data_IF_246205960160
#
_entry.id   IF_246205960160
#
_cell.length_a   1.000
_cell.length_b   1.000
_cell.length_c   1.000
_cell.angle_alpha   90.00
_cell.angle_beta   90.00
_cell.angle_gamma   90.00
#
_symmetry.space_group_name_H-M   'P 1'
#
loop_
_entity.id
_entity.type
_entity.pdbx_description
1 polymer ?
#
# COMPACT_ATOMS: atom_id res chain seq x y z
N UNK A 1 21.03 -8.43 42.44
CA UNK A 1 20.12 -9.17 41.39
C UNK A 1 19.95 -8.33 40.52
N UNK A 2 20.33 -9.27 39.38
CA UNK A 2 20.29 -8.86 37.97
C UNK A 2 18.52 -9.58 38.33
N UNK A 3 17.39 -8.51 37.85
CA UNK A 3 16.16 -8.67 36.94
C UNK A 3 16.47 -9.80 35.50
N UNK A 4 16.09 -10.63 36.00
CA UNK A 4 15.43 -11.06 34.06
C UNK A 4 15.18 -9.87 33.42
N UNK A 5 15.83 -9.15 32.56
CA UNK A 5 14.97 -8.56 31.37
C UNK A 5 14.81 -8.94 30.63
N UNK A 6 13.20 -9.10 30.35
CA UNK A 6 12.29 -9.75 29.11
C UNK A 6 13.34 -9.32 28.13
N UNK A 7 13.18 -10.19 26.97
CA UNK A 7 14.85 -9.75 25.46
C UNK A 7 13.64 -8.76 25.18
N UNK A 8 14.04 -7.87 24.62
CA UNK A 8 13.66 -7.19 23.51
C UNK A 8 12.65 -7.32 22.25
N UNK A 9 11.96 -6.90 21.84
CA UNK A 9 11.19 -6.78 21.20
C UNK A 9 11.94 -6.47 19.66
N UNK A 10 13.28 -6.14 19.72
CA UNK A 10 13.97 -5.75 18.58
C UNK A 10 15.06 -6.97 18.43
N UNK A 11 15.17 -7.60 19.42
CA UNK A 11 16.16 -8.82 19.52
C UNK A 11 15.12 -10.31 18.99
N UNK A 12 14.21 -10.20 19.93
CA UNK A 12 12.96 -11.20 19.41
C UNK A 12 12.52 -11.01 18.02
N UNK A 13 12.63 -9.86 17.34
CA UNK A 13 12.33 -9.87 15.66
C UNK A 13 13.33 -10.18 14.99
N UNK A 14 14.55 -10.06 15.21
CA UNK A 14 15.69 -9.95 14.78
C UNK A 14 15.99 -12.13 14.78
N UNK A 15 16.03 -12.65 15.73
CA UNK A 15 16.08 -13.57 16.09
C UNK A 15 15.15 -14.63 14.93
N UNK A 16 14.03 -14.06 15.07
CA UNK A 16 13.00 -14.57 14.45
C UNK A 16 13.22 -14.44 13.00
N UNK A 17 13.79 -12.93 12.17
CA UNK A 17 14.15 -12.65 10.88
C UNK A 17 15.33 -13.46 10.49
N UNK A 18 15.94 -14.01 11.23
CA UNK A 18 17.66 -14.42 11.11
C UNK A 18 17.15 -16.10 10.37
N UNK A 19 16.24 -16.57 11.92
CA UNK A 19 16.49 -18.08 11.81
C UNK A 19 15.07 -18.17 10.84
N UNK A 20 14.41 -17.81 10.03
CA UNK A 20 13.17 -17.92 9.19
C UNK A 20 14.08 -18.48 7.52
N UNK A 21 13.35 -19.27 7.21
CA UNK A 21 13.77 -19.78 5.73
C UNK A 21 12.66 -19.88 4.35
N UNK A 22 12.96 -20.14 3.74
CA UNK A 22 12.20 -20.20 2.65
C UNK A 22 11.43 -20.96 2.99
N UNK A 23 11.60 -22.48 3.32
CA UNK A 23 10.78 -23.72 3.88
C UNK A 23 10.01 -23.04 5.05
N UNK A 24 10.01 -22.29 5.84
CA UNK A 24 9.09 -21.67 6.82
C UNK A 24 8.12 -20.49 6.22
N UNK A 25 8.40 -20.00 5.06
CA UNK A 25 7.46 -19.26 4.83
C UNK A 25 6.91 -19.30 3.16
N UNK A 26 6.92 -20.70 2.50
CA UNK A 26 6.19 -21.20 1.51
C UNK A 26 5.20 -21.10 1.35
N UNK A 27 4.40 -21.30 2.37
CA UNK A 27 2.87 -21.25 2.47
C UNK A 27 2.86 -19.75 2.40
N UNK A 28 3.25 -18.69 2.33
CA UNK A 28 2.74 -17.45 2.19
C UNK A 28 3.15 -17.02 0.27
N UNK A 29 4.13 -18.09 -0.44
CA UNK A 29 4.40 -17.84 -1.32
C UNK A 29 3.54 -16.86 -2.36
N UNK A 30 2.25 -17.63 -2.72
CA UNK A 30 1.45 -17.43 -3.89
C UNK A 30 1.06 -15.70 -2.80
N UNK A 31 0.84 -15.29 -2.15
CA UNK A 31 -0.28 -13.71 -1.87
C UNK A 31 1.56 -13.23 -2.04
N UNK A 32 2.27 -13.53 -1.70
CA UNK A 32 3.98 -12.38 -1.98
C UNK A 32 3.91 -12.20 -3.22
N UNK A 33 3.96 -13.16 -4.28
CA UNK A 33 3.58 -13.27 -5.80
C UNK A 33 2.57 -12.51 -5.92
N UNK A 34 1.17 -12.43 -5.51
CA UNK A 34 0.13 -11.39 -5.68
C UNK A 34 0.14 -9.98 -5.05
N UNK A 35 1.18 -10.00 -4.26
CA UNK A 35 1.38 -8.17 -3.83
C UNK A 35 2.71 -8.16 -4.56
N UNK A 36 3.43 -8.45 -5.16
CA UNK A 36 4.85 -8.09 -5.98
C UNK A 36 4.09 -7.53 -7.48
N UNK A 37 3.07 -8.55 -8.10
CA UNK A 37 2.03 -8.40 -9.11
C UNK A 37 1.46 -6.79 -8.99
N UNK A 38 1.02 -6.58 -7.71
CA UNK A 38 0.12 -5.62 -7.83
C UNK A 38 1.01 -3.84 -7.70
N UNK A 39 2.02 -4.78 -6.74
CA UNK A 39 3.06 -3.52 -6.70
C UNK A 39 3.73 -2.86 -8.07
N UNK A 40 3.97 -4.27 -8.91
CA UNK A 40 4.31 -3.71 -10.45
C UNK A 40 3.15 -2.95 -11.20
N UNK A 41 2.06 -3.17 -10.86
CA UNK A 41 0.83 -2.38 -11.37
C UNK A 41 0.56 -1.10 -11.64
N UNK A 42 1.21 -1.04 -9.65
CA UNK A 42 0.93 0.60 -9.35
C UNK A 42 1.87 1.20 -9.33
N UNK A 43 2.94 0.78 -9.49
CA UNK A 43 4.56 1.50 -9.98
C UNK A 43 4.59 2.37 -11.40
N UNK A 44 4.76 1.20 -12.10
CA UNK A 44 4.36 1.16 -13.67
C UNK A 44 2.87 2.19 -13.84
N UNK A 45 1.92 2.61 -13.20
CA UNK A 45 0.91 3.14 -14.00
C UNK A 45 1.02 4.56 -13.47
N UNK A 46 2.14 4.71 -12.52
CA UNK A 46 2.30 6.39 -12.52
C UNK A 46 3.58 6.30 -12.90
N UNK A 47 4.15 5.77 -13.44
CA UNK A 47 6.09 5.78 -13.52
C UNK A 47 6.48 7.18 -14.42
N UNK A 48 5.30 7.77 -15.04
CA UNK A 48 5.36 8.95 -15.80
C UNK A 48 4.47 10.27 -15.17
N UNK A 49 4.40 9.95 -13.79
CA UNK A 49 3.15 10.90 -13.60
C UNK A 49 4.50 12.29 -12.88
N UNK A 50 4.50 13.46 -12.94
CA UNK A 50 4.73 14.50 -12.55
C UNK A 50 5.43 14.39 -11.46
N UNK A 51 4.87 13.49 -10.37
CA UNK A 51 5.97 14.17 -9.05
C UNK A 51 7.09 12.66 -9.03
N UNK A 52 6.76 11.89 -9.88
CA UNK A 52 7.97 11.06 -9.91
C UNK A 52 9.20 11.41 -11.04
N UNK A 53 8.48 12.37 -12.15
CA UNK A 53 9.36 13.23 -12.97
C UNK A 53 10.15 13.96 -12.08
N UNK A 54 10.21 14.44 -11.11
CA UNK A 54 10.66 15.68 -9.99
C UNK A 54 11.21 15.05 -9.17
N UNK A 55 10.77 13.58 -8.74
CA UNK A 55 11.71 12.69 -7.98
C UNK A 55 13.01 12.45 -8.84
N UNK A 56 12.97 12.02 -10.03
CA UNK A 56 14.36 11.64 -10.38
C UNK A 56 15.21 12.36 -10.94
N UNK A 57 14.33 13.81 -11.43
CA UNK A 57 15.19 15.27 -11.38
C UNK A 57 15.94 15.22 -10.38
N UNK A 58 15.38 15.48 -9.54
CA UNK A 58 16.27 15.96 -7.95
C UNK A 58 17.12 14.95 -7.42
N UNK A 59 16.62 13.67 -7.41
CA UNK A 59 17.76 12.57 -7.14
C UNK A 59 18.80 12.59 -7.92
N UNK A 60 18.73 11.86 -9.57
CA UNK A 60 19.86 11.57 -10.43
C UNK A 60 21.12 12.72 -9.92
N UNK A 61 21.11 13.83 -9.83
CA UNK A 61 22.65 14.42 -9.72
C UNK A 61 23.14 14.14 -8.67
N UNK A 62 22.80 13.15 -7.74
CA UNK A 62 22.95 12.99 -6.11
C UNK A 62 23.14 11.75 -5.86
N UNK A 63 23.12 10.73 -7.40
CA UNK A 63 22.83 9.20 -7.24
C UNK A 63 24.05 8.78 -7.71
N UNK A 64 24.41 7.53 -6.75
CA UNK A 64 25.88 6.62 -7.05
C UNK A 64 25.46 5.39 -8.44
N UNK A 65 26.37 4.70 -8.25
CA UNK A 65 26.27 3.88 -9.00
C UNK A 65 24.96 3.82 -9.53
N UNK A 66 24.51 3.73 -10.97
CA UNK A 66 23.08 3.44 -11.23
C UNK A 66 23.13 2.05 -11.34
N UNK A 67 22.63 1.31 -10.53
CA UNK A 67 22.79 -0.07 -10.36
C UNK A 67 20.99 -0.87 -10.52
N UNK A 68 20.06 0.18 -9.78
CA UNK A 68 18.50 -0.54 -10.15
C UNK A 68 17.94 1.07 -10.97
N UNK A 69 16.74 0.11 -11.60
CA UNK A 69 16.27 0.69 -12.27
C UNK A 69 14.83 1.20 -11.36
N UNK A 70 14.32 2.25 -12.54
CA UNK A 70 12.85 2.93 -12.27
C UNK A 70 12.01 2.16 -13.13
N UNK A 71 11.19 1.52 -11.61
CA UNK A 71 10.15 0.64 -12.47
C UNK A 71 9.05 1.16 -13.46
N UNK A 72 8.95 1.05 -14.69
CA UNK A 72 8.60 1.52 -15.91
C UNK A 72 9.21 2.70 -16.60
N UNK A 73 10.05 2.65 -16.39
CA UNK A 73 10.73 3.91 -17.05
C UNK A 73 12.54 3.42 -17.14
N UNK A 74 13.56 4.34 -18.46
CA UNK A 74 14.39 3.72 -18.64
C UNK A 74 15.52 4.04 -18.03
N UNK A 75 15.38 5.14 -17.16
CA UNK A 75 16.36 5.70 -16.02
C UNK A 75 16.43 4.43 -14.78
N UNK A 76 17.65 4.60 -14.55
CA UNK A 76 18.76 4.04 -13.38
C UNK A 76 19.22 5.05 -12.35
N UNK A 77 19.21 4.57 -10.93
CA UNK A 77 19.56 4.94 -9.96
C UNK A 77 20.18 4.01 -9.15
N UNK A 78 21.19 4.64 -8.20
CA UNK A 78 21.67 3.77 -6.84
C UNK A 78 20.52 3.11 -6.64
N UNK A 79 20.97 2.40 -5.54
CA UNK A 79 19.71 1.12 -4.90
C UNK A 79 18.67 1.87 -3.97
N UNK A 80 19.21 3.04 -3.59
CA UNK A 80 18.32 3.85 -2.10
C UNK A 80 17.68 4.82 -2.96
N UNK A 81 18.24 5.63 -4.29
CA UNK A 81 17.62 6.18 -4.97
C UNK A 81 16.39 5.89 -5.87
N UNK A 82 16.45 4.64 -6.08
CA UNK A 82 15.39 3.30 -6.96
C UNK A 82 14.88 2.89 -6.14
N UNK A 83 14.69 2.94 -4.94
CA UNK A 83 13.66 2.34 -3.48
C UNK A 83 12.76 3.65 -3.31
N UNK A 84 13.42 4.29 -3.50
CA UNK A 84 12.79 5.76 -2.84
C UNK A 84 11.36 6.14 -4.13
N UNK A 85 11.94 6.48 -5.24
CA UNK A 85 11.32 6.43 -7.01
C UNK A 85 10.23 5.55 -6.77
N UNK A 86 10.77 3.81 -6.62
CA UNK A 86 9.61 3.14 -6.98
C UNK A 86 8.38 3.08 -5.87
N UNK A 87 8.67 3.18 -4.64
CA UNK A 87 8.01 3.23 -3.52
C UNK A 87 6.77 4.52 -3.48
N UNK A 88 7.48 5.55 -4.01
CA UNK A 88 6.36 7.08 -4.50
C UNK A 88 5.85 6.39 -5.45
N UNK A 89 6.22 5.97 -6.66
CA UNK A 89 5.64 5.65 -7.73
C UNK A 89 4.28 4.72 -7.47
N UNK A 90 4.91 3.67 -6.65
CA UNK A 90 3.73 2.47 -6.22
C UNK A 90 2.45 3.00 -5.39
N UNK A 91 2.49 4.07 -4.69
CA UNK A 91 1.85 4.49 -3.43
C UNK A 91 0.90 5.90 -4.20
N UNK A 92 1.39 6.44 -5.40
CA UNK A 92 0.57 7.81 -5.86
C UNK A 92 -0.75 7.16 -6.53
N UNK A 93 -1.41 6.14 -7.35
CA UNK A 93 -2.79 6.17 -7.88
C UNK A 93 -3.46 5.39 -6.25
N UNK A 94 -3.35 5.95 -5.09
CA UNK A 94 -4.21 4.94 -4.47
C UNK A 94 -4.66 4.19 -4.45
N UNK A 95 -3.68 2.96 -5.26
CA UNK A 95 -4.72 1.38 -6.03
C UNK A 95 -3.54 0.44 -5.66
N UNK A 96 -2.74 0.18 -4.29
CA UNK A 96 -1.62 -0.11 -3.83
C UNK A 96 -2.28 -1.43 -3.05
N UNK A 97 -2.04 -2.27 -2.69
CA UNK A 97 -2.40 -3.17 -1.48
C UNK A 97 -2.92 -2.56 0.10
N UNK A 98 -3.38 -3.47 0.80
CA UNK A 98 -3.64 -2.60 1.86
C UNK A 98 -3.97 -4.29 2.99
N UNK A 99 -3.55 -3.87 3.97
CA UNK A 99 -3.41 -4.62 4.86
C UNK A 99 -4.73 -4.17 6.12
N UNK A 100 -5.81 -4.75 6.34
CA UNK A 100 -6.83 -4.08 6.51
C UNK A 100 -6.84 -3.45 7.90
N UNK A 101 -6.23 -4.67 8.83
CA UNK A 101 -6.32 -4.64 10.14
C UNK A 101 -5.27 -3.01 10.42
N UNK A 102 -4.56 -2.88 9.81
CA UNK A 102 -3.13 -1.51 10.27
C UNK A 102 -3.85 -0.79 9.17
N UNK A 103 -4.60 -0.76 8.04
CA UNK A 103 -4.67 0.05 7.18
C UNK A 103 -3.15 0.54 6.54
N UNK A 104 -2.18 -0.30 6.14
CA UNK A 104 -1.09 -0.01 5.88
C UNK A 104 -1.20 -0.61 4.25
N UNK A 105 -0.14 0.02 3.52
CA UNK A 105 -0.02 -0.31 1.92
C UNK A 105 1.07 -0.79 1.93
N UNK A 106 1.53 -2.33 2.21
CA UNK A 106 2.72 -3.02 2.17
C UNK A 106 3.78 -2.97 1.44
N UNK A 107 3.65 -3.67 0.21
CA UNK A 107 4.21 -3.70 -0.74
C UNK A 107 5.26 -2.66 -1.16
N UNK A 108 4.66 -1.33 -1.11
CA UNK A 108 5.19 -0.01 -1.62
C UNK A 108 5.95 0.29 -0.88
N UNK A 109 6.77 0.24 0.20
CA UNK A 109 7.80 0.33 0.81
C UNK A 109 8.98 -1.04 0.77
N UNK A 110 8.50 -2.01 0.87
CA UNK A 110 8.88 -3.11 1.39
C UNK A 110 9.71 -3.76 -0.06
N UNK A 111 8.44 -4.31 -0.98
CA UNK A 111 9.04 -4.58 -2.11
C UNK A 111 9.78 -3.52 -3.18
N UNK A 112 9.46 -2.20 -3.46
CA UNK A 112 10.83 -1.27 -3.72
C UNK A 112 12.23 -1.52 -3.21
N UNK A 113 12.18 -1.77 -1.99
CA UNK A 113 13.53 -1.72 -1.33
C UNK A 113 14.51 -2.68 -1.70
N UNK A 114 13.43 -3.96 -1.35
CA UNK A 114 14.07 -5.49 -1.55
C UNK A 114 14.61 -5.72 -3.10
N UNK A 115 13.56 -5.17 -3.56
CA UNK A 115 14.13 -5.63 -5.17
C UNK A 115 15.09 -4.65 -6.24
N UNK A 116 15.01 -3.11 -5.68
CA UNK A 116 16.03 -2.15 -5.55
C UNK A 116 17.40 -2.92 -5.09
N UNK A 117 17.51 -3.80 -4.33
CA UNK A 117 18.42 -4.02 -3.62
C UNK A 117 19.01 -5.36 -4.23
N UNK A 118 17.87 -5.77 -4.41
CA UNK A 118 18.04 -7.84 -5.39
C UNK A 118 18.92 -6.91 -6.48
N UNK A 119 18.80 -5.75 -7.59
CA UNK A 119 18.80 -5.59 -8.72
C UNK A 119 20.39 -5.19 -8.63
N UNK A 120 20.63 -4.67 -7.45
CA UNK A 120 21.90 -4.07 -7.16
C UNK A 120 23.10 -4.84 -6.77
N UNK A 121 22.70 -6.55 -6.28
CA UNK A 121 23.72 -7.04 -6.19
C UNK A 121 23.31 -8.84 -6.03
N UNK A 122 22.27 -9.02 -6.99
CA UNK A 122 22.25 -10.21 -7.87
C UNK A 122 21.57 -11.37 -6.11
N UNK A 123 20.51 -11.23 -6.04
CA UNK A 123 19.60 -12.22 -5.23
C UNK A 123 18.81 -12.99 -5.54
N UNK A 124 18.53 -14.34 -5.24
CA UNK A 124 17.81 -14.97 -5.92
C UNK A 124 16.33 -14.81 -5.47
N UNK A 125 15.06 -15.45 -6.49
CA UNK A 125 13.50 -14.83 -5.78
C UNK A 125 13.54 -15.47 -4.72
N UNK A 126 13.87 -16.92 -4.16
CA UNK A 126 13.56 -17.27 -3.05
C UNK A 126 13.73 -16.41 -1.72
N UNK A 127 15.13 -15.73 -2.25
CA UNK A 127 16.06 -14.65 -0.94
C UNK A 127 15.00 -13.71 -1.03
N UNK A 128 14.12 -13.18 -2.14
CA UNK A 128 13.58 -11.76 -2.09
C UNK A 128 12.58 -12.39 -1.68
N UNK A 129 11.40 -13.47 -2.28
CA UNK A 129 10.22 -13.75 -1.45
C UNK A 129 10.14 -13.95 0.30
N UNK A 130 11.65 -14.57 0.69
CA UNK A 130 11.36 -14.55 2.24
C UNK A 130 11.42 -13.34 2.75
N UNK A 131 12.53 -12.56 2.00
CA UNK A 131 12.89 -11.23 2.71
C UNK A 131 11.06 -10.54 2.39
N UNK A 132 11.12 -10.44 1.71
CA UNK A 132 9.50 -9.85 1.41
C UNK A 132 9.19 -9.28 2.66
N UNK A 133 8.21 -11.25 2.58
CA UNK A 133 7.67 -11.73 3.51
C UNK A 133 7.62 -11.07 4.96
N UNK A 134 8.64 -11.65 5.32
CA UNK A 134 9.65 -10.96 6.81
C UNK A 134 9.51 -9.79 6.64
N UNK A 135 9.60 -8.77 5.64
CA UNK A 135 9.85 -7.25 5.84
C UNK A 135 7.94 -7.15 6.19
N UNK A 136 7.06 -7.64 5.36
CA UNK A 136 5.63 -7.27 5.51
C UNK A 136 5.29 -7.87 7.08
N UNK A 137 5.36 -8.94 7.71
CA UNK A 137 5.39 -9.11 8.68
C UNK A 137 5.66 -8.27 9.76
N UNK A 138 7.06 -7.61 9.73
CA UNK A 138 7.69 -6.71 10.79
C UNK A 138 6.46 -5.84 10.83
N UNK A 139 6.50 -4.79 9.75
CA UNK A 139 5.88 -4.01 9.79
C UNK A 139 4.47 -3.96 9.70
N UNK A 140 3.34 -4.56 10.04
CA UNK A 140 1.94 -5.42 10.24
C UNK A 140 1.96 -5.66 11.58
N UNK A 141 3.05 -5.95 11.95
CA UNK A 141 3.17 -6.08 13.35
C UNK A 141 3.15 -4.95 14.49
N UNK A 142 4.16 -4.49 14.19
CA UNK A 142 4.45 -3.17 14.60
C UNK A 142 3.18 -1.79 14.42
N UNK A 143 2.64 -1.93 13.18
CA UNK A 143 1.25 -1.36 13.35
C UNK A 143 0.22 -1.76 13.83
N UNK A 144 0.12 -3.02 14.07
CA UNK A 144 -0.99 -3.35 15.03
C UNK A 144 -0.40 -3.12 16.20
N UNK A 145 0.31 -2.83 16.81
CA UNK A 145 0.80 -2.46 18.13
C UNK A 145 0.48 -1.38 18.47
N UNK A 146 0.04 -0.18 17.42
CA UNK A 146 -0.28 1.10 18.06
C UNK A 146 -1.32 1.64 16.89
N UNK A 147 -1.98 0.67 15.86
CA UNK A 147 -3.50 0.97 15.52
C UNK A 147 -4.40 0.55 16.38
N UNK A 148 -5.64 1.56 16.34
CA UNK A 148 -6.10 2.81 15.72
C UNK A 148 -5.41 4.00 15.53
N UNK A 149 -5.04 3.91 17.35
CA UNK A 149 -4.37 5.55 17.56
C UNK A 149 -3.52 6.18 16.89
N UNK A 150 -2.55 5.56 16.50
CA UNK A 150 -1.43 5.85 15.86
C UNK A 150 -1.89 6.69 14.59
N UNK A 151 -3.04 6.33 14.00
CA UNK A 151 -3.22 6.95 12.58
C UNK A 151 -4.83 7.89 13.13
N UNK A 152 -5.07 7.85 13.77
CA UNK A 152 -6.24 8.75 14.20
C UNK A 152 -5.14 10.25 15.32
N UNK A 153 -4.25 9.95 15.67
CA UNK A 153 -3.11 11.21 16.21
C UNK A 153 -2.57 11.98 14.80
N UNK A 154 -2.77 11.43 13.70
CA UNK A 154 -2.11 12.25 12.23
C UNK A 154 -1.14 11.38 11.96
N UNK A 155 -0.20 10.44 12.26
CA UNK A 155 0.67 9.52 11.76
C UNK A 155 0.34 8.50 10.32
N UNK A 156 1.20 9.07 9.09
CA UNK A 156 0.77 8.19 8.14
C UNK A 156 1.40 6.61 8.55
N UNK A 157 0.82 5.59 8.60
CA UNK A 157 0.82 4.46 9.07
C UNK A 157 2.13 3.72 8.26
N UNK A 158 1.58 3.87 6.89
CA UNK A 158 2.46 3.12 6.01
C UNK A 158 3.75 3.75 5.99
N UNK A 159 4.04 4.55 6.21
CA UNK A 159 5.21 5.35 5.78
C UNK A 159 6.16 5.26 7.26
N UNK A 160 5.31 5.24 8.57
CA UNK A 160 5.96 5.41 9.53
C UNK A 160 6.41 4.09 10.27
N UNK A 161 5.74 2.53 9.65
CA UNK A 161 6.03 1.26 9.80
C UNK A 161 6.73 0.46 9.01
N UNK A 162 6.68 1.02 7.97
CA UNK A 162 7.07 0.63 6.02
C UNK A 162 8.15 0.41 6.22
N UNK A 163 9.25 1.79 7.45
CA UNK A 163 10.29 1.51 7.27
C UNK A 163 11.43 1.06 8.25
N UNK A 164 10.47 0.02 9.29
CA UNK A 164 10.60 -1.56 9.98
C UNK A 164 10.53 -2.58 8.99
N UNK A 165 9.69 -2.62 8.05
CA UNK A 165 9.66 -3.66 7.38
C UNK A 165 10.57 -3.54 6.26
N UNK A 166 11.37 -2.27 5.38
CA UNK A 166 11.85 -2.50 4.46
C UNK A 166 13.64 -2.64 5.63
N UNK A 167 13.71 -2.29 6.94
CA UNK A 167 15.10 -2.29 7.94
C UNK A 167 15.12 -4.10 7.36
N UNK A 168 14.07 -4.60 8.18
CA UNK A 168 14.14 -6.08 8.32
C UNK A 168 14.03 -7.20 7.18
N UNK A 169 13.64 -6.46 5.86
CA UNK A 169 13.74 -7.14 5.22
C UNK A 169 15.33 -7.21 4.04
N UNK A 170 15.34 -5.85 3.90
CA UNK A 170 17.27 -5.47 3.79
C UNK A 170 18.08 -6.62 4.45
N UNK A 171 17.99 -6.52 5.83
CA UNK A 171 18.96 -7.10 6.68
C UNK A 171 18.85 -8.51 6.31
N UNK A 172 17.83 -9.44 6.02
CA UNK A 172 17.32 -10.30 6.19
C UNK A 172 18.44 -10.98 4.58
N UNK A 173 17.52 -9.95 3.14
CA UNK A 173 18.44 -10.47 1.73
C UNK A 173 20.12 -10.28 2.19
N UNK A 174 20.33 -9.50 2.65
CA UNK A 174 22.23 -8.76 3.22
C UNK A 174 22.54 -10.09 4.24
N UNK A 175 21.82 -11.28 4.63
CA UNK A 175 21.91 -12.30 5.87
C UNK A 175 22.69 -11.90 6.73
N UNK A 176 22.30 -10.34 7.39
CA UNK A 176 22.84 -10.06 8.32
C UNK A 176 22.81 -11.13 9.62
N UNK A 177 23.37 -11.02 10.92
CA UNK A 177 23.43 -11.91 11.87
C UNK A 177 22.42 -11.31 12.28
N UNK A 178 22.14 -11.71 13.71
CA UNK A 178 21.11 -11.76 14.87
C UNK A 178 20.70 -10.26 15.19
N UNK A 179 21.86 -10.25 16.17
CA UNK A 179 22.44 -8.53 16.45
C UNK A 179 22.51 -7.18 15.52
N UNK A 180 22.89 -7.34 14.04
CA UNK A 180 22.89 -6.61 12.96
C UNK A 180 21.37 -6.41 12.66
N UNK A 181 20.29 -7.53 12.68
CA UNK A 181 19.22 -7.21 12.35
C UNK A 181 18.67 -6.19 13.47
N UNK A 182 18.78 -6.67 14.98
CA UNK A 182 18.06 -5.79 15.98
C UNK A 182 18.76 -4.36 15.59
N UNK A 183 20.17 -4.28 15.02
CA UNK A 183 20.10 -2.36 15.08
C UNK A 183 19.67 -1.95 14.26
N UNK A 184 19.36 -2.54 12.77
CA UNK A 184 18.58 -2.14 11.44
C UNK A 184 17.23 -1.91 11.92
N UNK A 185 16.54 -2.81 12.43
CA UNK A 185 15.17 -2.42 13.62
C UNK A 185 15.32 -1.45 13.98
N UNK A 186 16.35 -1.37 15.05
CA UNK A 186 16.47 -0.49 16.26
C UNK A 186 16.59 1.64 15.62
N UNK A 187 17.96 1.30 14.09
CA UNK A 187 18.08 2.61 13.50
C UNK A 187 16.86 3.29 12.68
N UNK A 188 15.83 1.99 11.97
CA UNK A 188 14.48 2.49 11.46
C UNK A 188 13.66 3.00 12.41
N UNK A 189 13.79 2.92 13.63
CA UNK A 189 12.68 3.57 14.91
C UNK A 189 13.08 5.27 14.87
N UNK A 190 14.41 5.38 14.43
CA UNK A 190 14.61 6.78 14.48
C UNK A 190 14.49 7.41 13.23
N UNK A 191 14.03 6.82 11.97
CA UNK A 191 13.87 7.65 10.91
C UNK A 191 12.72 7.64 10.82
N UNK A 192 11.20 6.74 11.24
CA UNK A 192 10.04 7.11 11.21
C UNK A 192 9.61 7.53 10.82
N UNK A 193 9.16 8.78 9.72
CA UNK A 193 7.62 9.80 9.83
C UNK A 193 6.91 9.56 8.67
N UNK A 194 6.13 10.51 8.84
CA UNK A 194 5.01 10.87 7.62
C UNK A 194 3.73 11.12 8.16
N UNK A 195 2.86 12.27 7.63
CA UNK A 195 1.58 12.88 8.43
C UNK A 195 0.74 12.50 7.57
N UNK A 196 -0.48 12.21 8.19
CA UNK A 196 -1.95 12.38 7.29
C UNK A 196 -2.19 13.81 6.90
N UNK A 197 -1.96 14.52 7.32
CA UNK A 197 -2.63 16.21 6.63
C UNK A 197 -1.79 15.42 5.50
N UNK A 198 -0.69 15.40 5.02
CA UNK A 198 -0.34 15.54 4.02
C UNK A 198 -1.24 14.22 2.38
N UNK A 199 -1.68 13.97 2.73
CA UNK A 199 -2.85 12.74 2.27
C UNK A 199 -3.27 13.41 0.88
N UNK A 200 -3.88 14.56 0.92
CA UNK A 200 -4.48 15.04 -0.66
C UNK A 200 -3.11 15.57 -1.06
N UNK A 201 -1.81 15.57 -1.05
CA UNK A 201 -0.41 16.09 -1.79
C UNK A 201 0.23 14.96 -2.19
N UNK A 202 1.35 15.21 -2.91
CA UNK A 202 2.64 14.28 -3.22
C UNK A 202 3.30 14.10 -2.39
N UNK A 203 3.34 14.98 -1.18
CA UNK A 203 4.50 14.76 0.15
C UNK A 203 3.47 13.51 0.66
N UNK A 204 2.66 13.20 0.67
CA UNK A 204 2.03 11.58 0.89
C UNK A 204 2.70 10.89 0.52
N UNK A 205 3.30 10.33 -0.95
CA UNK A 205 4.37 9.51 -1.26
C UNK A 205 5.57 9.37 -0.98
N UNK A 206 6.06 11.15 -0.76
CA UNK A 206 7.68 11.41 -0.13
C UNK A 206 8.39 10.75 1.32
N UNK A 207 7.15 10.17 1.92
CA UNK A 207 7.17 10.01 3.51
C UNK A 207 7.35 8.03 3.31
N UNK A 208 6.77 7.45 2.34
CA UNK A 208 6.72 6.17 1.82
C UNK A 208 7.68 6.24 1.14
N UNK A 209 8.22 6.54 0.13
CA UNK A 209 9.67 6.65 -0.38
C UNK A 209 10.70 7.05 0.26
N UNK A 210 10.46 7.74 1.59
CA UNK A 210 11.29 7.78 2.37
C UNK A 210 11.54 6.28 3.29
N UNK A 211 10.40 5.81 3.69
CA UNK A 211 10.22 4.51 4.36
C UNK A 211 11.19 3.13 3.66
N UNK A 212 11.11 3.26 2.49
CA UNK A 212 12.04 2.44 1.45
C UNK A 212 13.20 2.49 1.58
N UNK A 213 13.72 3.92 1.02
CA UNK A 213 14.85 4.46 1.30
C UNK A 213 15.69 4.33 2.82
N UNK A 214 14.95 4.81 3.72
CA UNK A 214 15.69 4.68 5.38
C UNK A 214 15.63 3.35 5.79
N UNK A 215 14.91 2.60 5.44
CA UNK A 215 14.82 1.09 5.85
C UNK A 215 16.09 0.28 5.42
N UNK A 216 16.42 0.36 3.99
CA UNK A 216 17.45 0.53 3.31
C UNK A 216 18.76 0.74 4.08
N UNK A 217 18.61 1.77 4.12
CA UNK A 217 19.80 2.73 4.66
C UNK A 217 20.42 2.25 6.09
N UNK A 218 19.09 2.10 6.69
CA UNK A 218 19.56 1.07 8.32
C UNK A 218 20.28 -0.06 8.23
N UNK A 219 19.43 -0.87 7.36
CA UNK A 219 20.51 -2.47 7.08
C UNK A 219 21.78 -2.11 6.63
N UNK A 220 21.98 -1.36 5.84
CA UNK A 220 23.33 -0.98 5.44
C UNK A 220 24.67 -0.25 6.45
N UNK A 221 23.92 0.68 7.64
CA UNK A 221 24.18 1.30 8.83
C UNK A 221 24.90 -0.34 9.58
N UNK A 222 23.60 -1.14 10.29
CA UNK A 222 23.74 -1.94 10.83
C UNK A 222 24.35 -3.15 10.07
N UNK A 223 25.16 -3.28 9.16
CA UNK A 223 25.66 -4.32 8.61
C UNK A 223 27.13 -3.98 8.40
N UNK A 224 27.45 -2.48 8.64
CA UNK A 224 28.56 -1.71 8.93
C UNK A 224 29.13 -1.45 10.23
N UNK A 225 28.31 -1.74 11.08
CA UNK A 225 28.10 -2.24 12.71
C UNK A 225 28.09 -0.92 13.71
N UNK A 226 27.14 -0.14 12.85
CA UNK A 226 25.95 0.90 13.69
C UNK A 226 25.19 0.15 14.71
N UNK A 227 25.02 0.76 15.79
CA UNK A 227 24.31 0.31 16.90
C UNK A 227 22.99 0.73 17.36
N UNK A 228 22.17 0.30 17.65
CA UNK A 228 20.88 0.82 18.29
C UNK A 228 20.57 -0.14 19.72
N UNK A 229 19.48 0.95 20.29
CA UNK A 229 19.08 0.16 21.45
C UNK A 229 18.58 -1.42 21.09
N UNK A 230 18.13 -2.32 21.69
CA UNK A 230 17.06 -3.54 20.93
C UNK A 230 15.90 -3.50 21.85
N UNK A 231 15.96 -2.29 22.74
CA UNK A 231 14.48 -2.22 22.71
C UNK A 231 13.69 -0.48 22.33
N UNK A 232 14.03 -0.16 21.15
CA UNK A 232 13.73 1.24 20.23
C UNK A 232 11.91 1.24 20.34
N UNK A 233 11.57 0.09 20.27
CA UNK A 233 10.03 0.19 19.42
C UNK A 233 9.55 -0.23 21.19
N UNK A 234 9.79 -0.90 21.73
CA UNK A 234 8.67 -1.07 23.25
C UNK A 234 9.12 -0.12 24.21
N UNK A 235 10.16 0.30 24.16
CA UNK A 235 11.15 1.22 25.71
C UNK A 235 10.27 1.69 26.23
N UNK A 236 10.52 2.19 27.27
CA UNK A 236 9.94 3.10 27.94
C UNK A 236 9.86 4.56 27.11
N UNK A 237 10.87 4.80 26.17
CA UNK A 237 10.68 5.75 25.34
C UNK A 237 11.18 5.15 24.22
N UNK A 238 10.85 4.16 24.09
CA UNK A 238 10.64 3.63 22.57
C UNK A 238 9.84 4.44 21.38
N UNK A 239 9.85 3.96 20.65
CA UNK A 239 9.17 4.31 19.26
C UNK A 239 7.30 4.09 19.58
N UNK A 240 7.04 3.14 19.99
CA UNK A 240 5.67 2.43 20.22
C UNK A 240 4.86 3.88 21.22
N UNK A 241 5.42 3.70 22.01
CA UNK A 241 4.61 4.88 23.14
C UNK A 241 5.05 6.31 22.73
N UNK A 242 6.39 6.37 21.70
CA UNK A 242 6.16 8.21 21.45
C UNK A 242 5.22 8.51 19.94
N UNK A 243 4.78 7.42 19.61
CA UNK A 243 4.07 7.53 18.40
C UNK A 243 2.67 6.74 19.09
N UNK A 244 2.66 6.53 20.11
CA UNK A 244 1.09 6.05 20.54
C UNK A 244 0.69 6.08 21.54
N UNK A 245 -0.81 6.45 21.87
CA UNK A 245 -1.30 7.10 23.49
C UNK A 245 -1.24 5.46 24.19
N UNK A 246 -1.94 4.32 23.77
CA UNK A 246 -1.95 2.99 24.70
C UNK A 246 -1.61 2.28 23.98
N UNK A 247 -0.05 1.80 23.34
CA UNK A 247 0.17 0.62 22.17
C UNK A 247 -0.20 -0.62 23.09
N UNK A 248 -0.88 -1.74 22.62
CA UNK A 248 -0.84 -3.22 22.54
C UNK A 248 0.72 -3.57 22.21
N UNK A 249 1.77 -3.91 23.36
CA UNK A 249 2.62 -3.86 22.96
C UNK A 249 2.62 -5.79 22.77
N UNK A 250 1.52 -6.57 23.36
CA UNK A 250 1.10 -8.08 23.02
C UNK A 250 1.13 -8.06 21.46
N UNK A 251 0.49 -7.63 20.99
CA UNK A 251 0.44 -7.83 19.09
C UNK A 251 1.73 -8.17 18.39
N UNK A 252 3.31 -7.06 18.82
CA UNK A 252 4.24 -7.14 18.08
C UNK A 252 4.64 -8.85 17.73
N UNK A 253 4.58 -9.39 18.84
CA UNK A 253 5.24 -11.06 19.03
C UNK A 253 4.41 -12.01 19.39
N UNK A 254 2.70 -11.87 19.59
CA UNK A 254 1.63 -12.84 20.15
C UNK A 254 1.79 -13.36 18.66
N UNK A 255 1.68 -14.48 18.33
CA UNK A 255 1.65 -15.48 17.78
C UNK A 255 2.80 -15.49 15.86
N UNK A 256 4.00 -14.87 16.67
CA UNK A 256 5.16 -14.66 15.46
C UNK A 256 5.74 -16.24 14.57
N UNK A 257 5.73 -16.21 13.46
CA UNK A 257 6.39 -17.35 12.69
C UNK A 257 4.66 -18.67 12.57
N UNK A 258 3.81 -18.17 13.44
CA UNK A 258 2.38 -19.10 13.20
C UNK A 258 1.12 -18.57 12.91
N UNK A 259 1.10 -16.65 12.57
CA UNK A 259 -0.20 -16.52 11.94
C UNK A 259 0.74 -15.60 11.49
N UNK A 260 0.48 -15.25 9.88
CA UNK A 260 1.29 -14.01 8.98
C UNK A 260 0.27 -13.31 8.64
N UNK A 261 0.94 -11.95 8.74
CA UNK A 261 0.02 -10.78 8.37
C UNK A 261 -0.33 -10.73 6.92
N UNK A 262 0.73 -11.23 6.27
CA UNK A 262 0.75 -10.92 4.28
C UNK A 262 -0.46 -11.69 4.06
N UNK A 263 -0.79 -12.83 4.92
CA UNK A 263 -2.42 -13.32 4.49
C UNK A 263 -3.74 -12.54 4.93
N UNK A 264 -3.71 -11.18 5.27
CA UNK A 264 -4.57 -10.38 5.67
C UNK A 264 -4.43 -8.94 4.49
N UNK A 265 -3.48 -9.54 3.47
CA UNK A 265 -3.24 -8.24 2.68
C UNK A 265 -4.41 -8.21 1.66
N UNK A 266 -4.80 -7.40 1.19
CA UNK A 266 -5.68 -7.22 0.27
C UNK A 266 -5.86 -6.36 -1.39
N UNK A 267 -6.40 -6.40 -2.45
CA UNK A 267 -6.19 -5.72 -2.85
C UNK A 267 -7.16 -4.71 -3.71
N UNK A 268 -6.84 -3.69 -4.09
CA UNK A 268 -8.04 -2.51 -4.12
C UNK A 268 -8.21 -3.01 -5.83
N UNK A 269 -9.26 -2.93 -6.18
CA UNK A 269 -9.89 -3.34 -7.34
C UNK A 269 -10.52 -1.59 -8.07
N UNK A 270 -9.79 -0.63 -7.05
CA UNK A 270 -10.88 0.65 -7.90
C UNK A 270 -9.87 1.73 -7.59
N UNK A 271 -8.95 2.88 -8.14
CA UNK A 271 -8.00 3.51 -7.62
C UNK A 271 -8.90 4.84 -6.33
N UNK A 272 -9.19 4.12 -5.73
CA UNK A 272 -9.59 5.48 -4.59
C UNK A 272 -9.52 4.49 -2.80
N UNK A 273 -10.00 5.68 -2.47
CA UNK A 273 -9.71 5.12 -0.51
C UNK A 273 -10.64 3.75 -0.59
N UNK A 274 -10.52 3.33 0.27
CA UNK A 274 -10.67 1.73 0.53
C UNK A 274 -12.15 1.74 1.10
N UNK A 275 -12.39 2.95 1.73
CA UNK A 275 -13.61 2.99 2.45
C UNK A 275 -14.67 3.53 1.69
N UNK A 276 -14.45 3.67 0.10
CA UNK A 276 -15.04 3.85 -0.13
C UNK A 276 -15.79 2.73 -2.07
N UNK A 277 -15.21 1.74 -1.72
CA UNK A 277 -15.00 0.48 -2.40
C UNK A 277 -16.62 0.24 -2.41
N UNK A 278 -16.73 -0.34 -1.40
CA UNK A 278 -18.56 -0.73 -1.44
C UNK A 278 -19.71 0.63 -1.66
N UNK A 279 -19.00 1.70 -1.61
CA UNK A 279 -19.81 2.69 -2.58
C UNK A 279 -20.15 2.38 -3.88
N UNK A 280 -19.08 1.95 -4.67
CA UNK A 280 -18.51 1.85 -6.21
C UNK A 280 -19.51 0.60 -6.52
N UNK A 281 -19.18 -0.72 -5.74
CA UNK A 281 -20.00 -1.88 -5.98
C UNK A 281 -21.37 -1.70 -5.82
N UNK A 282 -22.37 -0.82 -4.84
CA UNK A 282 -23.37 -0.87 -4.61
C UNK A 282 -23.51 0.04 -6.48
N UNK A 283 -23.36 1.30 -6.59
CA UNK A 283 -23.39 1.96 -7.47
C UNK A 283 -23.18 0.99 -8.94
N UNK A 284 -22.24 0.31 -9.13
CA UNK A 284 -22.49 -0.80 -10.17
C UNK A 284 -23.43 -1.89 -10.28
N UNK A 285 -24.02 -2.11 -9.14
CA UNK A 285 -24.91 -3.14 -9.10
C UNK A 285 -26.32 -2.42 -9.76
N UNK A 286 -26.74 -1.43 -9.12
CA UNK A 286 -27.64 -0.16 -9.05
C UNK A 286 -27.29 0.19 -11.07
N UNK A 287 -26.87 0.33 -11.59
CA UNK A 287 -26.72 0.70 -12.39
C UNK A 287 -27.32 -0.49 -13.49
N UNK A 288 -27.06 -2.17 -13.40
CA UNK A 288 -27.64 -2.57 -13.86
C UNK A 288 -28.83 -2.92 -13.64
N UNK A 289 -29.42 -2.53 -12.84
CA UNK A 289 -30.79 -2.32 -12.44
C UNK A 289 -31.69 -1.25 -12.87
N UNK A 290 -31.17 -0.50 -13.18
CA UNK A 290 -31.34 0.89 -14.20
C UNK A 290 -31.47 0.52 -15.55
N UNK A 291 -30.67 0.02 -15.69
CA UNK A 291 -30.40 -0.14 -17.67
C UNK A 291 -30.17 1.22 -18.19
N UNK A 292 -30.87 1.39 -19.18
CA UNK A 292 -31.24 3.03 -19.77
C UNK A 292 -31.59 3.96 -18.90
N UNK A 293 -32.41 3.84 -17.76
CA UNK A 293 -32.49 4.71 -17.30
C UNK A 293 -31.77 5.83 -16.14
N UNK A 294 -31.08 5.94 -16.20
CA UNK A 294 -29.35 6.66 -15.91
C UNK A 294 -29.91 8.29 -15.88
N UNK A 295 -30.55 8.61 -16.78
CA UNK A 295 -31.24 9.68 -17.26
C UNK A 295 -32.22 10.64 -15.73
N UNK A 296 -33.11 9.46 -15.84
CA UNK A 296 -34.00 9.19 -14.88
C UNK A 296 -34.16 9.32 -13.36
N UNK A 297 -32.50 9.51 -13.08
CA UNK A 297 -32.18 9.41 -11.36
C UNK A 297 -32.49 11.49 -11.01
N UNK A 298 -33.10 11.26 -9.97
CA UNK A 298 -33.54 12.54 -9.61
C UNK A 298 -32.41 12.76 -8.82
N UNK A 299 -32.12 11.92 -7.41
CA UNK A 299 -31.08 11.87 -6.38
C UNK A 299 -30.90 10.61 -5.75
N UNK A 300 -29.45 10.51 -5.17
CA UNK A 300 -28.99 9.74 -5.03
C UNK A 300 -28.56 9.69 -3.43
N UNK A 301 -28.59 8.67 -2.49
CA UNK A 301 -28.28 9.00 -1.03
C UNK A 301 -27.10 7.93 -1.03
N UNK A 302 -26.20 8.02 -0.52
CA UNK A 302 -25.37 7.18 -0.21
C UNK A 302 -25.01 7.01 1.82
N UNK A 303 -25.12 5.88 2.31
CA UNK A 303 -25.31 6.03 3.46
C UNK A 303 -24.36 4.72 4.08
N UNK A 304 -23.57 5.06 5.17
CA UNK A 304 -22.23 4.71 5.64
C UNK A 304 -21.83 5.08 7.36
N UNK A 305 -20.84 4.56 7.42
CA UNK A 305 -20.50 4.41 8.54
C UNK A 305 -19.23 6.16 8.76
N UNK A 306 -19.28 6.88 10.32
CA UNK A 306 -18.50 8.28 10.38
C UNK A 306 -17.28 8.04 10.13
N UNK A 307 -16.81 7.15 9.82
CA UNK A 307 -15.41 7.03 8.66
C UNK A 307 -15.59 7.28 7.52
N UNK A 308 -16.39 6.26 6.41
CA UNK A 308 -17.15 6.85 5.24
C UNK A 308 -17.18 8.36 5.15
N UNK A 309 -17.83 8.71 6.09
CA UNK A 309 -18.45 10.62 5.82
C UNK A 309 -17.30 11.46 5.52
N UNK A 310 -16.67 11.24 7.06
CA UNK A 310 -15.40 11.87 7.40
C UNK A 310 -14.42 12.10 6.49
N UNK A 311 -14.13 11.07 5.45
CA UNK A 311 -13.38 10.73 4.87
C UNK A 311 -13.71 11.04 3.28
N UNK A 312 -14.77 11.01 3.09
CA UNK A 312 -15.42 11.31 1.77
C UNK A 312 -16.65 12.24 1.26
N UNK A 313 -16.60 12.78 2.38
CA UNK A 313 -18.43 13.82 2.12
C UNK A 313 -17.42 15.20 1.79
N UNK A 314 -16.94 15.55 0.70
CA UNK A 314 -16.16 16.49 0.17
C UNK A 314 -16.16 17.04 -1.09
N UNK A 315 -16.05 18.45 -1.55
CA UNK A 315 -15.84 19.29 -2.83
C UNK A 315 -14.83 18.45 -3.01
N UNK A 316 -14.81 18.34 -4.37
CA UNK A 316 -13.45 17.86 -5.62
C UNK A 316 -12.79 18.85 -6.30
N UNK A 317 -11.40 18.93 -5.98
CA UNK A 317 -10.99 20.20 -6.68
C UNK A 317 -9.97 19.55 -7.42
N UNK A 318 -9.71 18.24 -7.82
CA UNK A 318 -8.54 17.47 -8.66
C UNK A 318 -8.83 16.55 -7.97
N UNK A 319 -7.66 15.89 -8.95
CA UNK A 319 -7.90 13.91 -9.11
C UNK A 319 -7.56 13.34 -8.00
N UNK A 320 -7.23 13.71 -7.40
CA UNK A 320 -6.63 13.55 -5.61
C UNK A 320 -8.04 13.51 -4.96
N UNK A 321 -8.52 14.65 -4.76
CA UNK A 321 -9.93 14.56 -4.29
C UNK A 321 -10.70 13.60 -4.74
N UNK A 322 -11.06 13.76 -5.77
CA UNK A 322 -11.42 12.80 -6.71
C UNK A 322 -12.00 10.79 -5.83
N UNK A 323 -10.53 10.97 -5.74
CA UNK A 323 -10.14 9.33 -5.53
C UNK A 323 -10.68 8.93 -3.61
N UNK A 324 -11.05 10.34 -3.11
CA UNK A 324 -11.45 10.42 -1.60
C UNK A 324 -12.83 11.01 -1.84
N UNK A 325 -13.08 11.30 -2.79
CA UNK A 325 -14.87 11.52 -2.88
C UNK A 325 -15.89 10.21 -2.87
N UNK A 326 -16.94 10.48 -2.10
CA UNK A 326 -17.92 9.56 -2.12
C UNK A 326 -19.08 10.33 -3.31
N UNK A 327 -18.72 11.17 -3.11
CA UNK A 327 -19.64 12.17 -4.67
C UNK A 327 -19.19 12.01 -5.83
N UNK A 328 -18.03 12.04 -6.11
CA UNK A 328 -17.40 11.90 -7.91
C UNK A 328 -17.52 9.70 -7.53
N UNK A 329 -16.76 9.38 -6.43
CA UNK A 329 -17.20 7.99 -6.90
C UNK A 329 -18.30 7.28 -7.07
N UNK A 330 -19.29 7.41 -6.42
CA UNK A 330 -20.92 7.25 -7.11
C UNK A 330 -21.17 7.86 -8.35
N UNK A 331 -20.58 8.80 -8.76
CA UNK A 331 -21.13 9.59 -10.19
C UNK A 331 -20.43 8.68 -11.30
N UNK A 332 -19.03 8.24 -11.39
CA UNK A 332 -17.97 7.28 -12.23
C UNK A 332 -18.86 6.11 -12.31
N UNK A 333 -19.29 5.05 -11.24
CA UNK A 333 -19.65 4.44 -11.39
C UNK A 333 -21.07 4.22 -12.17
N UNK A 334 -22.27 5.04 -11.64
CA UNK A 334 -23.19 5.44 -12.36
C UNK A 334 -23.39 5.75 -13.39
N UNK A 335 -23.30 7.05 -13.93
CA UNK A 335 -22.67 7.62 -14.78
C UNK A 335 -22.35 7.15 -16.45
N UNK A 336 -20.48 6.59 -15.87
CA UNK A 336 -19.75 6.36 -16.95
C UNK A 336 -19.97 4.44 -16.80
N UNK A 337 -20.24 3.97 -15.66
CA UNK A 337 -20.09 2.28 -15.66
C UNK A 337 -18.91 1.92 -15.48
N UNK A 338 -17.89 2.42 -15.20
CA UNK A 338 -16.66 2.48 -14.71
C UNK A 338 -15.82 2.82 -13.89
N UNK A 339 -14.64 2.78 -13.00
CA UNK A 339 -13.95 3.38 -11.73
C UNK A 339 -12.91 3.03 -11.91
N UNK A 340 -12.22 3.26 -13.09
CA UNK A 340 -10.50 2.58 -13.18
C UNK A 340 -9.75 4.04 -12.76
N UNK A 341 -8.60 3.98 -13.31
CA UNK A 341 -7.65 5.08 -13.07
C UNK A 341 -8.21 6.41 -14.21
N UNK A 342 -8.78 6.00 -15.38
CA UNK A 342 -9.32 7.35 -16.30
C UNK A 342 -10.73 7.97 -15.66
N UNK A 343 -11.01 7.17 -14.92
CA UNK A 343 -12.53 7.85 -14.48
C UNK A 343 -11.79 9.01 -13.69
N UNK A 344 -10.73 8.79 -12.65
CA UNK A 344 -9.91 9.78 -11.28
C UNK A 344 -9.08 10.64 -12.42
N UNK A 345 -8.60 10.79 -13.29
CA UNK A 345 -8.15 11.30 -13.91
C UNK A 345 -8.15 13.04 -14.59
N UNK A 346 -7.63 14.19 -14.09
CA UNK A 346 -8.68 15.76 -14.44
C UNK A 346 -8.96 15.73 -15.62
N UNK A 347 -8.77 15.44 -16.91
CA UNK A 347 -9.32 15.38 -17.56
C UNK A 347 -10.88 14.92 -17.96
N UNK A 348 -11.03 13.92 -16.67
CA UNK A 348 -12.82 12.94 -16.66
C UNK A 348 -13.26 13.41 -15.73
N UNK A 349 -12.45 14.10 -14.77
CA UNK A 349 -12.85 14.47 -13.39
C UNK A 349 -13.81 16.13 -13.38
N UNK A 350 -13.43 16.58 -14.42
CA UNK A 350 -13.61 18.01 -14.61
C UNK A 350 -15.08 17.60 -15.56
N UNK A 351 -14.91 17.30 -16.37
CA UNK A 351 -16.23 16.60 -17.48
C UNK A 351 -17.93 17.54 -16.72
N UNK A 352 -18.35 18.37 -17.45
CA UNK A 352 -19.41 19.02 -17.14
C UNK A 352 -20.48 18.25 -16.71
N UNK A 353 -21.16 17.06 -17.58
CA UNK A 353 -22.01 15.95 -17.41
C UNK A 353 -21.70 15.07 -15.69
N UNK A 354 -20.12 14.65 -15.60
CA UNK A 354 -20.20 14.28 -14.28
C UNK A 354 -20.16 15.35 -13.25
N UNK A 355 -19.27 16.72 -13.29
CA UNK A 355 -19.67 17.33 -12.44
C UNK A 355 -21.10 17.98 -11.81
N UNK A 356 -22.00 18.14 -13.03
CA UNK A 356 -23.50 17.96 -12.53
C UNK A 356 -24.08 17.04 -11.89
N UNK A 357 -23.80 15.46 -12.53
CA UNK A 357 -23.98 14.53 -12.17
C UNK A 357 -23.69 14.24 -10.30
N UNK A 358 -22.62 14.82 -10.17
CA UNK A 358 -22.55 14.52 -8.88
C UNK A 358 -23.08 15.80 -7.53
N UNK A 359 -23.86 16.52 -8.07
CA UNK A 359 -24.51 17.36 -7.34
C UNK A 359 -26.09 16.68 -7.01
N UNK A 360 -26.63 15.45 -7.80
CA UNK A 360 -27.00 14.52 -6.94
C UNK A 360 -26.99 13.96 -6.13
N UNK A 361 -25.57 13.31 -5.72
CA UNK A 361 -25.18 12.92 -4.38
C UNK A 361 -25.24 13.04 -3.25
N UNK A 362 -25.60 12.57 -2.00
CA UNK A 362 -25.82 13.21 -1.09
C UNK A 362 -25.40 11.78 0.22
N UNK A 363 -24.21 12.50 1.12
CA UNK A 363 -23.59 11.10 1.95
C UNK A 363 -24.83 11.67 2.94
N UNK A 364 -24.97 10.60 3.67
CA UNK A 364 -26.30 10.23 5.07
C UNK A 364 -25.41 9.22 6.06
N UNK A 365 -24.79 9.83 7.15
CA UNK A 365 -24.61 8.72 8.88
C UNK A 365 -25.98 7.74 8.76
N UNK A 366 -25.61 6.61 8.76
CA UNK A 366 -25.88 5.20 8.83
C UNK A 366 -25.08 4.47 10.60
N UNK A 367 -25.40 5.09 11.34
CA UNK A 367 -24.35 4.09 12.42
C UNK A 367 -25.03 2.51 12.48
N UNK A 368 -25.55 1.90 11.69
CA UNK A 368 -26.02 0.55 12.29
C UNK A 368 -25.02 -0.27 10.60
N UNK A 369 -24.23 0.73 10.01
CA UNK A 369 -23.54 -0.09 9.09
C UNK A 369 -21.94 0.06 9.44
N UNK A 370 -21.36 -0.97 9.27
CA UNK A 370 -19.94 -1.16 10.13
C UNK A 370 -18.68 -0.31 8.73
N UNK A 371 -18.09 -0.29 9.26
CA UNK A 371 -16.76 0.79 8.34
C UNK A 371 -16.51 -0.30 7.19
N UNK A 372 -16.15 0.14 6.04
CA UNK A 372 -16.32 -0.40 5.21
C UNK A 372 -17.50 -0.63 3.94
N UNK A 373 -19.03 -0.57 4.86
CA UNK A 373 -19.90 -0.88 4.29
C UNK A 373 -20.89 0.54 3.80
N UNK A 374 -21.94 0.10 2.76
CA UNK A 374 -22.54 1.15 2.26
C UNK A 374 -23.34 0.66 2.06
N UNK A 375 -25.01 1.63 1.71
CA UNK A 375 -26.17 1.72 1.49
C UNK A 375 -25.97 2.62 0.55
N UNK A 376 -26.75 2.63 -0.84
CA UNK A 376 -26.73 3.26 -1.94
C UNK A 376 -28.49 3.17 -1.97
N UNK A 377 -29.34 4.48 -2.07
CA UNK A 377 -30.44 4.50 -2.48
C UNK A 377 -30.14 5.30 -3.79
N UNK A 378 -31.32 5.19 -5.11
CA UNK A 378 -31.74 6.22 -6.03
C UNK A 378 -32.90 6.15 -6.15
N UNK A 379 -33.21 7.23 -6.23
CA UNK A 379 -34.65 7.88 -6.73
C UNK A 379 -34.70 8.43 -7.86
N UNK A 380 -35.54 7.67 -8.95
CA UNK A 380 -35.85 8.38 -9.98
C UNK A 380 -37.00 9.18 -9.88
N UNK A 381 -37.54 10.13 -11.10
CA UNK A 381 -38.01 11.28 -11.29
C UNK A 381 -39.52 10.59 -11.18
N UNK A 382 -39.63 9.42 -11.77
CA UNK A 382 -41.17 8.98 -11.13
C UNK A 382 -41.64 8.77 -10.51
N UNK A 383 -40.95 8.56 -9.49
CA UNK A 383 -40.46 8.50 -7.01
C UNK A 383 -40.71 6.98 -7.17
N UNK A 384 -40.51 6.43 -8.20
CA UNK A 384 -39.30 4.57 -7.97
C UNK A 384 -38.17 5.26 -7.38
N UNK A 385 -37.88 4.02 -6.21
CA UNK A 385 -36.91 4.07 -5.26
C UNK A 385 -36.50 2.61 -5.31
N UNK A 386 -34.91 2.72 -5.87
CA UNK A 386 -33.68 1.56 -5.92
C UNK A 386 -32.84 1.23 -4.90
N UNK A 387 -32.27 0.30 -4.22
CA UNK A 387 -31.85 0.33 -3.24
C UNK A 387 -30.70 -0.83 -3.46
N UNK A 388 -29.37 -0.81 -2.68
CA UNK A 388 -28.64 -2.02 -2.72
C UNK A 388 -27.63 -1.67 -1.28
N UNK A 389 -27.26 -2.87 -1.08
CA UNK A 389 -26.45 -2.47 0.44
C UNK A 389 -25.02 -3.18 0.03
N UNK A 390 -23.83 -2.87 0.20
CA UNK A 390 -22.89 -3.65 0.55
C UNK A 390 -22.06 -3.98 1.67
N UNK A 391 -22.18 -5.02 2.17
CA UNK A 391 -21.61 -5.17 3.22
C UNK A 391 -19.82 -5.63 3.54
N UNK A 392 -18.76 -6.12 2.18
CA UNK A 392 -18.12 -6.48 2.10
C UNK A 392 -17.68 -6.14 -0.16
N UNK A 393 -16.89 -5.13 0.16
CA UNK A 393 -16.28 -4.64 -1.20
C UNK A 393 -15.66 -5.71 -1.75
N UNK A 394 -15.78 -5.79 -3.65
CA UNK A 394 -15.04 -6.51 -4.26
C UNK A 394 -13.32 -6.42 -3.86
N UNK A 395 -12.66 -6.74 -3.76
CA UNK A 395 -11.28 -6.66 -3.04
C UNK A 395 -10.55 -6.97 -1.80
N UNK A 396 -11.53 -6.92 -1.17
CA UNK A 396 -12.04 -7.40 0.31
C UNK A 396 -11.08 -9.06 0.54
N UNK A 397 -11.12 -9.48 1.87
CA UNK A 397 -10.46 -10.76 2.65
C UNK A 397 -11.69 -11.83 2.41
N UNK A 398 -13.14 -11.38 1.85
CA UNK A 398 -14.30 -11.70 2.72
C UNK A 398 -14.56 -12.06 0.94
N UNK A 399 -14.19 -11.02 -0.77
CA UNK A 399 -14.97 -11.16 -1.89
C UNK A 399 -13.37 -10.51 -2.54
N UNK A 400 -12.23 -11.58 -2.34
CA UNK A 400 -10.95 -10.87 -2.64
C UNK A 400 -10.79 -11.35 -4.82
N UNK A 401 -10.01 -10.64 -4.87
CA UNK A 401 -9.41 -10.66 -6.10
C UNK A 401 -8.99 -11.37 -6.84
N UNK A 402 -9.35 -11.97 -8.05
CA UNK A 402 -8.48 -13.24 -8.44
C UNK A 402 -7.65 -12.52 -9.00
N UNK A 403 -6.55 -13.86 -9.58
CA UNK A 403 -4.82 -13.46 -10.17
C UNK A 403 -5.53 -13.08 -11.44
N UNK A 404 -6.06 -13.43 -12.23
CA UNK A 404 -6.58 -12.75 -13.58
C UNK A 404 -6.87 -11.13 -12.99
N UNK A 405 -7.63 -11.05 -12.04
CA UNK A 405 -7.61 -9.07 -11.96
C UNK A 405 -7.11 -8.96 -11.33
N UNK A 406 -5.99 -9.10 -10.91
CA UNK A 406 -4.38 -8.36 -10.89
C UNK A 406 -3.55 -8.61 -11.71
N UNK A 407 -3.66 -9.28 -12.68
CA UNK A 407 -2.52 -9.52 -14.26
C UNK A 407 -3.76 -8.24 -14.81
N UNK A 408 -5.07 -8.43 -15.03
CA UNK A 408 -5.49 -7.30 -15.93
C UNK A 408 -5.12 -5.71 -15.08
N UNK A 409 -5.10 -5.74 -13.93
CA UNK A 409 -5.26 -4.38 -13.36
C UNK A 409 -3.36 -3.98 -13.37
N UNK A 410 -2.53 -4.89 -13.70
CA UNK A 410 -1.22 -4.87 -14.58
C UNK A 410 -1.25 -3.98 -15.96
N UNK A 411 -1.84 -4.78 -16.81
CA UNK A 411 -1.97 -4.28 -17.77
C UNK A 411 -2.78 -2.99 -18.56
N UNK A 412 -3.92 -2.74 -17.63
CA UNK A 412 -4.70 -1.22 -17.62
C UNK A 412 -3.66 -0.65 -16.99
N UNK A 413 -2.63 -0.82 -15.71
CA UNK A 413 -2.18 0.30 -15.43
C UNK A 413 -0.68 0.56 -16.21
N UNK A 414 -0.48 -0.45 -16.89
CA UNK A 414 0.93 -0.14 -17.93
C UNK A 414 0.46 0.79 -19.23
N UNK A 415 -0.93 0.27 -19.62
CA UNK A 415 -1.62 1.04 -21.10
C UNK A 415 -1.67 2.95 -20.18
N UNK A 416 -1.74 2.70 -19.07
CA UNK A 416 -1.80 4.43 -18.52
C UNK A 416 -0.77 5.17 -18.29
N UNK A 417 0.10 4.11 -17.86
CA UNK A 417 1.35 4.74 -17.49
C UNK A 417 2.34 5.12 -18.51
N UNK A 418 1.76 4.54 -19.97
CA UNK A 418 2.39 4.69 -20.88
C UNK A 418 4.01 4.04 -21.19
N UNK A 419 4.65 3.24 -20.33
CA UNK A 419 4.90 2.35 -19.87
C UNK A 419 5.33 1.09 -21.39
N UNK A 420 6.86 0.89 -21.87
CA UNK A 420 6.99 -0.12 -22.59
C UNK A 420 7.65 -1.02 -22.19
N UNK A 421 7.20 -1.17 -20.85
CA UNK A 421 7.90 -2.78 -20.66
C UNK A 421 6.71 -3.95 -20.64
N UNK A 422 7.85 -4.87 -20.82
CA UNK A 422 6.85 -6.18 -21.50
C UNK A 422 5.90 -6.74 -20.27
N UNK A 423 4.25 -6.32 -19.85
CA UNK A 423 3.84 -6.89 -18.50
C UNK A 423 3.61 -7.84 -18.77
N UNK A 424 3.29 -8.73 -19.75
CA UNK A 424 3.31 -10.08 -20.02
C UNK A 424 4.32 -11.26 -19.20
N UNK A 425 5.69 -10.63 -19.96
CA UNK A 425 7.30 -11.03 -19.18
C UNK A 425 6.56 -11.35 -17.86
N UNK A 426 6.30 -9.98 -17.54
CA UNK A 426 6.41 -9.53 -15.85
C UNK A 426 5.67 -10.43 -14.93
N UNK A 427 4.64 -10.47 -15.69
CA UNK A 427 3.38 -11.65 -15.13
C UNK A 427 4.36 -13.05 -15.09
N UNK A 428 4.43 -13.63 -16.18
CA UNK A 428 5.33 -15.12 -16.03
C UNK A 428 6.12 -14.90 -15.36
N UNK A 429 7.51 -14.49 -14.96
CA UNK A 429 8.59 -14.30 -14.13
C UNK A 429 7.87 -13.89 -12.50
N UNK A 430 6.92 -13.17 -12.69
CA UNK A 430 6.91 -12.81 -10.74
C UNK A 430 5.67 -13.71 -10.50
N UNK A 431 4.88 -14.77 -11.58
CA UNK A 431 4.68 -16.08 -10.70
C UNK A 431 5.61 -17.62 -10.39
N UNK A 432 6.78 -16.99 -11.42
CA UNK A 432 8.14 -17.84 -11.35
C UNK A 432 9.15 -17.63 -10.39
N UNK A 433 8.81 -16.35 -9.53
CA UNK A 433 9.73 -16.01 -9.08
C UNK A 433 11.07 -16.34 -8.30
N UNK A 434 10.33 -17.53 -7.63
CA UNK A 434 11.02 -18.48 -6.72
C UNK A 434 11.83 -19.46 -7.54
N UNK A 435 11.70 -19.57 -8.77
CA UNK A 435 12.84 -20.40 -9.08
C UNK A 435 13.78 -19.40 -10.39
N UNK A 436 14.11 -18.17 -9.77
CA UNK A 436 14.94 -17.11 -10.05
C UNK A 436 16.23 -17.49 -9.91
N UNK A 437 17.50 -17.90 -10.12
CA UNK A 437 18.83 -17.37 -9.40
C UNK A 437 19.05 -16.22 -9.66
N UNK A 438 18.57 -15.31 -10.30
CA UNK A 438 19.38 -13.98 -10.26
C UNK A 438 17.68 -13.18 -10.27
N UNK A 439 17.25 -12.39 -9.82
CA UNK A 439 15.28 -11.16 -10.12
C UNK A 439 16.26 -10.10 -10.73
N UNK A 440 17.38 -9.85 -11.35
CA UNK A 440 17.30 -9.07 -12.11
C UNK A 440 16.94 -8.85 -13.49
N UNK A 441 16.84 -9.51 -13.56
CA UNK A 441 16.30 -10.33 -15.35
C UNK A 441 14.80 -9.39 -14.72
N UNK A 442 13.82 -9.76 -14.02
CA UNK A 442 12.51 -8.84 -14.15
C UNK A 442 12.43 -7.76 -13.97
N UNK A 443 13.80 -6.88 -13.34
CA UNK A 443 13.74 -5.47 -13.31
C UNK A 443 14.43 -5.17 -14.63
N UNK A 444 14.19 -5.47 -15.79
CA UNK A 444 14.65 -5.45 -16.80
C UNK A 444 13.79 -4.97 -18.15
N UNK A 445 13.13 -4.24 -19.07
CA UNK A 445 12.27 -3.84 -19.71
C UNK A 445 12.43 -4.83 -20.72
#
# INVERSE_FOLDING_TARGET
>A
MRQDEAQGVGTIFADFVAGTTWTDVAGQEHEAKRSILNFFATAIGSAYDPAVDIAVRVLSPFSGPATSAIIGRPERLDAMGAAFVNAVSANLLDFDDTHLDTIIHPAAPVAATVLALAQARGFSGRDVLTSFILGVEIECRVGNAVSPGHYARGWHITSTCGVFGSAAACAKLLGLPANQISNAIGIAASQSAGIVENLPSAAKNVSVGNAARNGLFAALLAAEGYSASPRAIEGPLGWARAMGDEPDLARLTGGLGKTWEIAKNTYKPYPAGIVFHAVIDACFALRKKLGSRIEDIASITVQGSALLLARGDRPVHNERDARVSIHHCAACALLLGAAGVTEFADATVFRPDLVSFRQKVRAKLDGSLPDGAARVAIQLASGETLEEIVTAAKGSLTYPLSDRAIEAKLRDCARLGKSDWDTDRIIDRVWRIDTLDDVSSLMRA
#
